data_IF_137139830840
#
_entry.id   IF_137139830840
#
_cell.length_a   1.000
_cell.length_b   1.000
_cell.length_c   1.000
_cell.angle_alpha   90.00
_cell.angle_beta   90.00
_cell.angle_gamma   90.00
#
_symmetry.space_group_name_H-M   'P 1'
#
loop_
_entity.id
_entity.type
_entity.pdbx_description
1 polymer ?
#
# COMPACT_ATOMS: atom_id res chain seq x y z
N UNK A 1 -25.29 -5.00 6.38
CA UNK A 1 -25.52 -6.28 5.29
C UNK A 1 -24.20 -7.14 5.26
N UNK A 2 -24.27 -8.36 5.19
CA UNK A 2 -23.20 -9.39 5.55
C UNK A 2 -22.25 -9.34 4.16
N UNK A 3 -20.80 -9.44 4.36
CA UNK A 3 -19.84 -9.94 3.10
C UNK A 3 -21.13 -10.11 1.73
N UNK A 4 -20.54 -10.14 0.71
CA UNK A 4 -20.68 -11.50 -0.42
C UNK A 4 -19.53 -12.40 -0.20
N UNK A 5 -18.66 -12.40 0.20
CA UNK A 5 -17.29 -13.42 0.68
C UNK A 5 -18.15 -13.82 2.07
N UNK A 6 -18.75 -13.75 2.71
CA UNK A 6 -18.67 -14.87 3.83
C UNK A 6 -19.37 -15.89 4.01
N UNK A 7 -19.52 -16.85 2.87
CA UNK A 7 -20.07 -17.96 2.24
C UNK A 7 -18.91 -18.62 1.86
N UNK A 8 -17.49 -17.96 2.12
CA UNK A 8 -16.37 -18.20 1.45
C UNK A 8 -15.54 -19.17 2.83
N UNK A 9 -14.84 -20.41 2.43
CA UNK A 9 -13.68 -20.61 3.24
C UNK A 9 -12.90 -20.26 3.78
N UNK A 10 -12.05 -20.36 5.26
CA UNK A 10 -10.97 -19.72 4.77
C UNK A 10 -9.62 -19.52 3.70
N UNK A 11 -9.92 -20.97 3.44
CA UNK A 11 -8.80 -21.14 2.07
C UNK A 11 -8.93 -20.77 0.83
N UNK A 12 -10.46 -20.20 0.67
CA UNK A 12 -10.89 -19.83 -0.56
C UNK A 12 -10.49 -18.34 -0.69
N UNK A 13 -10.81 -17.74 0.87
CA UNK A 13 -10.29 -16.47 1.33
C UNK A 13 -8.74 -16.25 1.06
N UNK A 14 -8.23 -17.12 1.68
CA UNK A 14 -6.33 -17.06 1.42
C UNK A 14 -6.03 -16.79 0.08
N UNK A 15 -6.42 -17.30 -0.58
CA UNK A 15 -6.14 -17.36 -1.89
C UNK A 15 -6.90 -16.31 -3.00
N UNK A 16 -7.91 -15.33 -2.09
CA UNK A 16 -8.79 -14.35 -3.27
C UNK A 16 -8.34 -13.06 -2.44
N UNK A 17 -7.42 -13.02 -1.43
CA UNK A 17 -7.27 -11.83 -1.00
C UNK A 17 -6.28 -11.12 -1.75
N UNK A 18 -5.29 -11.77 -1.93
CA UNK A 18 -4.03 -11.24 -2.74
C UNK A 18 -4.66 -10.85 -4.39
N UNK A 19 -5.86 -11.22 -4.92
CA UNK A 19 -6.48 -11.31 -5.63
C UNK A 19 -7.64 -9.62 -5.62
N UNK A 20 -8.02 -9.31 -4.71
CA UNK A 20 -8.57 -7.98 -4.43
C UNK A 20 -7.55 -6.86 -4.03
N UNK A 21 -6.39 -7.04 -3.57
CA UNK A 21 -5.62 -6.33 -3.06
C UNK A 21 -4.97 -5.89 -4.75
N UNK A 22 -4.51 -6.62 -5.48
CA UNK A 22 -4.25 -6.33 -6.60
C UNK A 22 -5.34 -5.41 -7.41
N UNK A 23 -6.32 -5.85 -8.04
CA UNK A 23 -7.60 -5.07 -7.88
C UNK A 23 -7.58 -3.81 -7.85
N UNK A 24 -7.47 -3.62 -6.55
CA UNK A 24 -7.25 -2.51 -5.50
C UNK A 24 -6.25 -1.29 -6.57
N UNK A 25 -5.11 -1.90 -6.63
CA UNK A 25 -3.66 -0.95 -7.48
C UNK A 25 -4.29 -0.99 -8.74
N UNK A 26 -4.74 -1.73 -10.01
CA UNK A 26 -5.14 -1.49 -10.95
C UNK A 26 -5.83 -0.18 -11.27
N UNK A 27 -7.29 -0.31 -10.14
CA UNK A 27 -8.18 0.64 -10.11
C UNK A 27 -7.37 2.18 -10.18
N UNK A 28 -6.61 2.32 -9.07
CA UNK A 28 -5.68 3.37 -8.49
C UNK A 28 -4.77 3.56 -9.96
N UNK A 29 -4.01 3.19 -10.53
CA UNK A 29 -3.70 3.23 -11.93
C UNK A 29 -4.57 3.25 -12.76
N UNK A 30 -5.49 2.70 -13.02
CA UNK A 30 -6.63 3.11 -14.44
C UNK A 30 -6.63 5.27 -14.34
N UNK A 31 -6.94 5.39 -13.16
CA UNK A 31 -7.22 7.10 -13.14
C UNK A 31 -6.28 7.59 -13.43
N UNK A 32 -4.41 7.57 -13.22
CA UNK A 32 -3.49 8.21 -13.41
C UNK A 32 -3.31 8.73 -14.86
N UNK A 33 -3.59 7.80 -15.62
CA UNK A 33 -3.12 8.73 -17.12
C UNK A 33 -3.97 9.27 -17.24
N UNK A 34 -5.29 9.89 -16.81
CA UNK A 34 -6.40 10.85 -17.08
C UNK A 34 -5.89 11.79 -16.01
N UNK A 35 -5.54 11.66 -14.67
CA UNK A 35 -4.68 12.67 -13.98
C UNK A 35 -3.98 13.42 -15.02
N UNK A 36 -2.58 12.75 -15.47
CA UNK A 36 -1.93 12.69 -15.77
C UNK A 36 -2.48 13.71 -17.29
N UNK A 37 -3.09 13.41 -18.09
CA UNK A 37 -3.46 14.23 -19.44
C UNK A 37 -4.27 15.56 -19.20
N UNK A 38 -5.07 15.46 -17.90
CA UNK A 38 -5.65 16.48 -17.22
C UNK A 38 -5.18 17.37 -16.82
N UNK A 39 -4.67 16.72 -15.80
CA UNK A 39 -3.53 18.19 -15.15
C UNK A 39 -2.17 18.28 -15.19
N UNK A 40 -1.35 17.81 -15.53
CA UNK A 40 0.05 17.27 -16.27
C UNK A 40 0.36 16.64 -14.79
N UNK A 41 2.04 16.31 -14.94
CA UNK A 41 3.07 15.37 -14.01
C UNK A 41 2.79 15.82 -12.64
N UNK A 42 2.88 17.05 -12.30
CA UNK A 42 3.39 17.75 -10.99
C UNK A 42 2.05 17.45 -9.74
N UNK A 43 0.86 17.61 -10.61
CA UNK A 43 -0.52 17.69 -9.81
C UNK A 43 -0.87 16.14 -9.94
N UNK A 44 -1.06 15.62 -10.90
CA UNK A 44 -0.91 13.98 -10.96
C UNK A 44 -0.35 13.75 -9.59
N UNK A 45 0.82 13.85 -9.53
CA UNK A 45 1.75 13.57 -8.23
C UNK A 45 1.15 14.32 -7.07
N UNK A 46 0.56 15.36 -6.57
CA UNK A 46 0.26 15.39 -5.50
C UNK A 46 -1.19 14.83 -5.45
N UNK A 47 -2.26 14.87 -6.58
CA UNK A 47 -2.94 14.06 -6.18
C UNK A 47 -2.70 12.48 -5.42
N UNK A 48 -2.01 11.99 -6.22
CA UNK A 48 -1.15 10.50 -5.64
C UNK A 48 -1.04 10.66 -3.63
N UNK A 49 -0.24 11.62 -4.40
CA UNK A 49 0.16 12.11 -2.56
C UNK A 49 -0.94 11.80 -1.56
N UNK A 50 -2.01 12.36 -1.64
CA UNK A 50 -3.36 12.95 -1.04
C UNK A 50 -3.76 11.85 -0.87
N UNK A 51 -3.93 11.03 -2.23
CA UNK A 51 -5.42 10.01 -2.26
C UNK A 51 -4.26 9.19 -1.57
N UNK A 52 -3.44 8.49 -1.31
CA UNK A 52 -2.47 7.47 -0.88
C UNK A 52 -2.68 7.46 0.66
N UNK A 53 -1.93 8.93 1.08
CA UNK A 53 -2.18 9.72 2.27
C UNK A 53 -3.52 9.56 3.43
N UNK A 54 -4.50 9.56 2.82
CA UNK A 54 -5.31 10.23 3.31
C UNK A 54 -6.20 8.69 3.18
N UNK A 55 -6.29 7.36 2.17
CA UNK A 55 -7.17 6.40 2.31
C UNK A 55 -6.01 5.79 3.15
N UNK A 56 -4.94 5.27 3.27
CA UNK A 56 -3.95 4.39 3.94
C UNK A 56 -3.76 4.12 5.71
N UNK A 57 -4.00 5.08 5.95
CA UNK A 57 -4.54 5.26 7.37
C UNK A 57 -6.18 4.45 8.18
N UNK A 58 -6.97 4.74 7.10
CA UNK A 58 -8.56 4.09 6.76
C UNK A 58 -8.52 2.33 6.73
N UNK A 59 -7.84 2.43 5.71
CA UNK A 59 -7.95 0.68 5.46
C UNK A 59 -7.12 -0.25 6.18
N UNK A 60 -5.98 0.53 6.47
CA UNK A 60 -4.92 -0.06 7.88
C UNK A 60 -5.70 0.01 9.14
N UNK A 61 -6.00 0.75 9.54
CA UNK A 61 -6.87 0.51 10.67
C UNK A 61 -7.96 -0.64 10.88
N UNK A 62 -9.07 -0.50 9.22
CA UNK A 62 -10.20 -1.01 9.50
C UNK A 62 -9.55 -2.96 9.01
N UNK A 63 -8.20 -3.18 8.52
CA UNK A 63 -7.96 -4.75 8.67
C UNK A 63 -7.17 -4.96 10.02
N UNK A 64 -6.74 -4.00 11.02
CA UNK A 64 -6.68 -4.53 12.15
C UNK A 64 -7.64 -4.81 13.02
N UNK A 65 -8.49 -4.29 13.20
CA UNK A 65 -9.60 -4.53 14.17
C UNK A 65 -10.53 -5.72 13.14
N UNK A 66 -11.05 -5.84 12.03
CA UNK A 66 -11.55 -6.74 11.64
C UNK A 66 -10.58 -8.37 11.58
N UNK A 67 -9.17 -8.01 11.47
CA UNK A 67 -8.24 -9.72 11.87
C UNK A 67 -7.45 -9.69 13.38
N UNK A 68 -8.06 -8.39 14.07
CA UNK A 68 -8.01 -9.15 15.63
C UNK A 68 -6.12 -8.86 16.09
N UNK A 69 -5.72 -8.10 15.10
CA UNK A 69 -4.11 -7.68 15.31
C UNK A 69 -3.76 -6.59 15.60
N UNK A 70 -4.61 -5.19 16.35
CA UNK A 70 -4.54 -4.06 16.84
C UNK A 70 -2.89 -4.09 17.73
N UNK A 71 -2.23 -3.13 17.45
CA UNK A 71 -1.34 -2.73 18.31
C UNK A 71 -0.51 -1.49 17.81
N UNK A 72 0.50 -1.14 18.36
CA UNK A 72 1.50 0.09 18.10
C UNK A 72 3.13 -0.34 17.72
N UNK A 73 3.41 -1.66 17.77
CA UNK A 73 4.45 -2.32 17.53
C UNK A 73 5.07 -2.32 16.65
N UNK A 74 6.14 -3.09 15.98
CA UNK A 74 6.53 -2.89 14.30
C UNK A 74 6.13 -4.27 14.02
N UNK A 75 5.73 -4.95 14.73
CA UNK A 75 4.99 -6.44 14.43
C UNK A 75 3.23 -6.54 14.10
N UNK A 76 2.66 -5.19 14.76
CA UNK A 76 1.53 -4.58 13.81
C UNK A 76 1.83 -3.98 12.38
N UNK A 77 2.69 -3.11 12.36
CA UNK A 77 2.86 -2.46 11.39
C UNK A 77 3.43 -3.68 10.05
N UNK A 78 4.38 -3.83 10.59
CA UNK A 78 4.62 -5.44 9.00
C UNK A 78 3.72 -6.35 9.00
N UNK A 79 2.70 -6.46 9.55
CA UNK A 79 1.23 -7.27 9.91
C UNK A 79 0.77 -6.73 8.90
N UNK A 80 0.28 -5.30 9.03
CA UNK A 80 -0.53 -4.84 7.89
C UNK A 80 0.13 -4.29 6.46
N UNK A 81 1.20 -4.09 6.36
CA UNK A 81 1.67 -4.39 5.29
C UNK A 81 1.70 -5.19 4.22
N UNK A 82 1.76 -6.53 4.87
CA UNK A 82 1.29 -7.81 4.03
C UNK A 82 -0.23 -8.19 3.70
N UNK A 83 -1.28 -6.99 3.74
CA UNK A 83 -2.19 -7.18 3.80
C UNK A 83 -2.95 -5.60 3.46
N UNK A 84 -1.92 -5.23 3.07
CA UNK A 84 -1.86 -3.73 2.26
C UNK A 84 -2.70 -3.57 0.87
N UNK A 85 -3.93 -2.59 0.33
CA UNK A 85 -3.66 -2.42 -0.66
C UNK A 85 -2.60 -2.22 -1.69
N UNK A 86 -1.32 -0.93 -0.51
CA UNK A 86 -0.25 -0.51 -1.37
C UNK A 86 0.72 -1.42 -1.92
N UNK A 87 0.90 -2.57 -0.93
CA UNK A 87 1.64 -3.47 -1.07
C UNK A 87 1.22 -5.12 -1.64
N UNK A 88 0.52 -5.18 -2.39
CA UNK A 88 -0.50 -6.57 -3.08
C UNK A 88 0.63 -7.59 -3.22
N UNK A 89 0.62 -9.10 -3.26
CA UNK A 89 1.52 -9.95 -3.25
C UNK A 89 1.19 -9.66 -4.45
N UNK A 90 1.95 -10.55 -5.72
CA UNK A 90 2.44 -10.26 -7.05
C UNK A 90 2.69 -9.22 -7.70
N UNK A 91 2.43 -7.99 -6.92
CA UNK A 91 2.96 -6.84 -7.37
C UNK A 91 3.93 -5.76 -6.76
N UNK A 92 3.87 -6.14 -5.61
CA UNK A 92 5.30 -6.46 -4.78
C UNK A 92 5.51 -7.40 -4.04
N UNK A 93 7.15 -7.14 -3.76
CA UNK A 93 7.87 -7.99 -2.92
C UNK A 93 8.57 -7.54 -1.87
N UNK A 94 7.48 -7.29 -0.89
CA UNK A 94 8.33 -6.93 0.46
C UNK A 94 8.85 -7.76 1.37
N UNK A 95 10.16 -7.61 1.43
CA UNK A 95 10.82 -8.27 2.77
C UNK A 95 10.85 -7.32 3.93
N UNK A 96 11.01 -8.26 5.24
CA UNK A 96 10.65 -7.12 5.87
C UNK A 96 11.80 -8.03 7.41
N UNK A 97 12.57 -7.21 7.78
CA UNK A 97 13.54 -7.62 8.89
C UNK A 97 13.31 -7.32 10.32
N UNK A 98 12.78 -7.81 11.40
CA UNK A 98 12.61 -7.55 12.39
C UNK A 98 14.17 -7.26 13.45
N UNK A 99 14.47 -6.36 13.83
CA UNK A 99 15.16 -6.05 14.76
C UNK A 99 15.14 -6.28 16.59
N UNK A 100 14.06 -5.38 16.62
CA UNK A 100 13.02 -5.73 18.14
C UNK A 100 11.78 -5.51 17.40
N UNK A 101 11.49 -5.06 19.22
CA UNK A 101 9.90 -4.64 18.75
C UNK A 101 9.64 -3.22 18.63
N UNK A 102 10.04 -2.45 18.62
CA UNK A 102 10.33 -0.87 18.30
C UNK A 102 10.90 -0.63 16.80
N UNK A 103 11.72 -1.65 16.58
CA UNK A 103 13.09 -1.36 15.33
C UNK A 103 12.66 -2.68 14.25
N UNK A 104 12.93 -2.29 12.56
CA UNK A 104 12.89 -3.40 11.91
C UNK A 104 13.09 -2.06 10.64
N UNK A 105 13.17 -2.94 9.54
CA UNK A 105 13.54 -2.51 8.06
C UNK A 105 12.42 -3.68 7.12
N UNK A 106 12.12 -2.71 6.01
CA UNK A 106 11.57 -3.76 4.81
C UNK A 106 12.23 -2.99 3.94
N UNK A 107 12.15 -4.64 2.83
CA UNK A 107 13.07 -3.44 1.03
C UNK A 107 12.33 -4.28 0.14
N UNK A 108 12.68 -4.07 -1.04
CA UNK A 108 11.67 -4.30 -2.08
C UNK A 108 12.58 -5.42 -2.94
N UNK A 109 12.38 -6.37 -3.25
CA UNK A 109 13.18 -7.62 -3.74
C UNK A 109 12.36 -7.39 -5.62
N UNK A 110 11.03 -6.81 -5.32
CA UNK A 110 10.51 -6.39 -6.76
C UNK A 110 9.61 -5.49 -6.22
N UNK A 111 9.21 -4.16 -6.97
CA UNK A 111 8.40 -3.00 -7.28
C UNK A 111 7.72 -2.64 -8.50
N UNK A 112 6.54 -3.51 -8.37
CA UNK A 112 6.13 -3.14 -9.59
C UNK A 112 5.44 -1.63 -10.06
N UNK A 113 5.51 -0.66 -9.24
CA UNK A 113 4.87 0.58 -9.60
C UNK A 113 6.92 1.01 -10.07
N UNK A 114 7.73 0.59 -9.29
CA UNK A 114 9.01 1.08 -10.50
C UNK A 114 8.62 0.68 -11.63
N UNK A 115 8.90 -0.38 -11.94
CA UNK A 115 8.97 -1.04 -12.92
C UNK A 115 7.79 -0.49 -14.26
N UNK A 116 6.72 -0.09 -13.95
CA UNK A 116 5.61 0.49 -14.63
C UNK A 116 6.30 1.99 -15.22
N UNK A 117 6.81 2.82 -14.18
CA UNK A 117 7.26 4.25 -14.69
C UNK A 117 8.99 4.10 -14.84
N UNK A 118 9.63 3.24 -14.73
CA UNK A 118 10.85 3.51 -15.44
C UNK A 118 11.13 3.55 -16.48
N UNK A 119 10.45 2.85 -17.67
CA UNK A 119 10.28 3.36 -18.97
C UNK A 119 10.16 4.44 -19.69
N UNK A 120 9.30 5.72 -18.32
CA UNK A 120 8.95 6.73 -18.74
C UNK A 120 10.32 7.54 -18.15
N UNK A 121 11.46 6.78 -17.81
CA UNK A 121 12.51 8.25 -17.14
C UNK A 121 12.35 8.29 -15.95
N UNK A 122 13.83 8.90 -15.63
CA UNK A 122 14.25 9.06 -14.10
C UNK A 122 13.40 10.38 -13.29
N UNK A 123 12.49 10.96 -14.25
CA UNK A 123 11.44 12.44 -13.49
C UNK A 123 10.74 11.23 -12.84
N UNK A 124 10.01 10.52 -13.58
CA UNK A 124 8.81 9.62 -13.33
C UNK A 124 9.58 8.74 -12.25
N UNK A 125 10.61 8.19 -12.07
CA UNK A 125 11.03 7.57 -10.87
C UNK A 125 11.15 8.03 -9.52
N UNK A 126 11.70 9.50 -9.79
CA UNK A 126 11.78 9.88 -8.72
C UNK A 126 10.96 10.00 -8.07
N UNK A 127 9.45 10.98 -8.92
CA UNK A 127 7.85 11.16 -8.53
C UNK A 127 7.59 9.86 -7.69
N UNK A 128 7.70 8.58 -8.40
CA UNK A 128 6.89 7.45 -7.80
C UNK A 128 7.72 6.92 -6.14
N UNK A 129 9.34 6.86 -6.29
CA UNK A 129 10.26 6.29 -5.74
C UNK A 129 10.62 7.06 -4.30
N UNK A 130 10.14 8.61 -4.76
CA UNK A 130 11.09 9.23 -3.64
C UNK A 130 9.44 10.48 -3.45
N UNK A 131 8.99 10.97 -3.98
CA UNK A 131 8.15 12.55 -3.82
C UNK A 131 6.96 11.64 -3.49
N UNK A 132 6.43 10.38 -4.10
CA UNK A 132 4.54 10.00 -3.39
C UNK A 132 5.13 8.59 -2.54
N UNK A 133 5.88 7.93 -2.84
CA UNK A 133 6.14 6.62 -1.65
C UNK A 133 6.27 7.19 -0.09
N UNK A 134 7.56 8.23 -0.26
CA UNK A 134 8.44 8.64 1.44
C UNK A 134 6.82 8.70 2.18
N UNK A 135 6.35 9.80 1.58
CA UNK A 135 4.69 10.22 2.75
C UNK A 135 3.69 9.63 3.04
N UNK A 136 3.66 8.54 2.10
CA UNK A 136 2.95 7.53 2.11
C UNK A 136 2.72 6.15 2.61
N UNK A 137 4.40 6.19 3.14
CA UNK A 137 4.55 5.19 4.36
C UNK A 137 4.34 5.64 5.19
N UNK A 138 4.60 7.12 5.48
CA UNK A 138 4.43 7.55 6.95
C UNK A 138 3.28 7.80 7.12
N UNK A 139 2.27 8.14 6.13
CA UNK A 139 0.81 7.61 6.65
C UNK A 139 0.28 6.60 6.69
N UNK A 140 0.86 5.22 6.30
CA UNK A 140 0.05 4.14 6.86
C UNK A 140 0.93 3.81 7.95
N UNK A 141 2.18 4.10 8.47
CA UNK A 141 2.93 4.19 9.53
C UNK A 141 2.29 4.93 10.64
N UNK A 142 1.71 5.87 10.75
CA UNK A 142 1.08 7.01 11.49
C UNK A 142 -0.49 5.90 11.79
N UNK A 143 -1.02 5.37 11.21
CA UNK A 143 -2.22 4.55 11.01
C UNK A 143 -1.84 3.46 11.95
N UNK A 144 -0.96 3.12 12.12
CA UNK A 144 -0.51 1.91 13.57
C UNK A 144 -0.01 2.79 14.78
N UNK A 145 0.94 3.40 14.27
CA UNK A 145 1.77 4.04 15.75
C UNK A 145 1.78 5.53 15.49
N UNK A 146 1.35 6.52 16.13
CA UNK A 146 1.64 8.21 15.95
C UNK A 146 3.22 8.74 16.22
N UNK A 147 4.15 7.79 16.48
CA UNK A 147 5.29 8.61 16.19
C UNK A 147 6.10 7.66 15.40
N UNK A 148 5.83 6.75 14.75
CA UNK A 148 6.13 6.20 13.86
C UNK A 148 6.82 7.19 12.94
#
# INVERSE_FOLDING_TARGET
>A
MMSRYAALSRDALATLVPELLLIGQLIDRSGMAWCISNFGREEMVQIAIEEWAASSPLYTKRMQKALKYEGVDIFTLFKGLQLDIGAPPQFMDFRYIVHDRWHGEFYLDHCGALMDVEPMGEDYVKGMCHDIEDPTFDATALATNRKA
#
